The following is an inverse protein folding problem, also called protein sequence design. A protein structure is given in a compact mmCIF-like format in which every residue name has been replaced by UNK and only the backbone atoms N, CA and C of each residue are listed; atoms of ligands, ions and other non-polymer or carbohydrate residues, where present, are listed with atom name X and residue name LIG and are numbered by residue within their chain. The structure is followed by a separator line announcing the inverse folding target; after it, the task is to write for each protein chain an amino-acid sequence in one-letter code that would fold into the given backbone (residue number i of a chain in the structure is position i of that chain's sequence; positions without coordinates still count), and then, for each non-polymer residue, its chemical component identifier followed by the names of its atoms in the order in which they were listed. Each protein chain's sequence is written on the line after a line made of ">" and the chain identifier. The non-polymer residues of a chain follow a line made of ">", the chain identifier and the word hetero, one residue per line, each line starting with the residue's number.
data_IF_358199919280
#
_entry.id   IF_358199919280
#
_cell.length_a   1.000
_cell.length_b   1.000
_cell.length_c   1.000
_cell.angle_alpha   90.00
_cell.angle_beta   90.00
_cell.angle_gamma   90.00
#
_symmetry.space_group_name_H-M   'P 1'
#
loop_
_entity.id
_entity.type
_entity.pdbx_description
1 polymer ?
#
# COMPACT_ATOMS: atom_id res chain seq x y z
N UNK A 1 71.46 -6.78 25.69
CA UNK A 1 70.04 -6.42 26.56
C UNK A 1 69.19 -4.90 25.39
N UNK A 2 70.16 -4.44 24.79
CA UNK A 2 69.56 -3.31 24.38
C UNK A 2 69.02 -3.44 22.87
N UNK A 3 69.70 -4.52 21.93
CA UNK A 3 69.33 -4.48 20.92
C UNK A 3 67.71 -5.39 20.75
N UNK A 4 67.77 -6.15 21.57
CA UNK A 4 66.49 -6.52 22.26
C UNK A 4 65.32 -6.30 22.73
N UNK A 5 65.52 -5.22 23.27
CA UNK A 5 64.26 -4.13 23.69
C UNK A 5 63.88 -2.97 21.94
N UNK A 6 65.21 -2.82 21.31
CA UNK A 6 65.07 -2.36 20.11
C UNK A 6 63.63 -2.86 18.99
N UNK A 7 64.50 -4.36 18.94
CA UNK A 7 63.68 -4.92 18.34
C UNK A 7 62.18 -5.34 18.55
N UNK A 8 61.57 -5.18 20.11
CA UNK A 8 60.58 -5.40 20.39
C UNK A 8 59.51 -4.20 20.18
N UNK A 9 59.97 -2.74 20.22
CA UNK A 9 59.53 -1.37 19.96
C UNK A 9 59.18 -1.72 18.23
N UNK A 10 59.63 -2.27 17.86
CA UNK A 10 59.67 -1.86 16.11
C UNK A 10 58.53 -3.00 15.59
N UNK A 11 58.41 -4.42 16.27
CA UNK A 11 57.34 -5.28 15.93
C UNK A 11 56.27 -5.15 16.53
N UNK A 12 55.97 -4.14 17.70
CA UNK A 12 54.89 -3.34 18.85
C UNK A 12 54.50 -2.19 17.22
N UNK A 13 55.18 -1.49 16.54
CA UNK A 13 54.85 -0.40 15.81
C UNK A 13 54.52 -0.87 14.55
N UNK A 14 54.79 -1.79 14.10
CA UNK A 14 53.85 -2.46 13.21
C UNK A 14 52.67 -3.26 12.99
N UNK A 15 52.58 -3.79 14.40
CA UNK A 15 51.12 -4.65 14.55
C UNK A 15 50.11 -3.86 15.02
N UNK A 16 50.15 -1.85 14.81
CA UNK A 16 49.14 -1.22 15.26
C UNK A 16 49.27 -0.50 14.26
N UNK A 17 49.79 -0.50 13.09
CA UNK A 17 49.56 0.06 11.75
C UNK A 17 48.60 -0.88 10.86
N UNK A 18 47.69 -2.56 11.38
CA UNK A 18 47.57 -2.84 10.53
C UNK A 18 45.94 -2.96 10.90
N UNK A 19 45.43 -2.38 12.43
CA UNK A 19 43.73 -2.08 12.04
C UNK A 19 43.91 -0.75 11.16
N UNK A 20 44.00 -0.85 10.12
CA UNK A 20 43.22 -0.34 8.78
C UNK A 20 41.97 -0.27 8.54
N UNK A 21 41.37 0.29 8.95
CA UNK A 21 39.76 -0.06 8.58
C UNK A 21 39.48 -0.15 7.28
N UNK A 22 38.58 -1.77 7.57
CA UNK A 22 38.16 -2.12 5.77
C UNK A 22 36.75 -1.04 6.22
N UNK A 23 37.13 0.12 5.73
CA UNK A 23 35.70 0.78 5.03
C UNK A 23 35.33 -0.30 4.06
N UNK A 24 33.96 -0.92 4.99
CA UNK A 24 32.64 -1.61 4.46
C UNK A 24 32.58 -0.74 3.05
N UNK A 25 33.46 -0.50 1.78
CA UNK A 25 32.76 -0.01 0.74
C UNK A 25 30.98 -0.70 0.84
N UNK A 26 30.45 0.30 0.96
CA UNK A 26 28.80 -0.43 0.77
C UNK A 26 28.68 -0.38 -0.67
N UNK A 27 28.05 -1.67 -0.99
CA UNK A 27 27.87 -2.25 -2.45
C UNK A 27 26.92 -1.14 -3.26
N UNK A 28 26.87 -0.66 -4.45
CA UNK A 28 26.36 0.13 -5.19
C UNK A 28 24.63 -0.39 -5.00
N UNK A 29 23.84 0.42 -4.91
CA UNK A 29 22.64 0.03 -4.96
C UNK A 29 22.70 -0.52 -5.92
N UNK A 30 21.70 -2.21 -6.13
CA UNK A 30 21.33 -2.72 -7.31
C UNK A 30 19.91 -3.23 -6.78
N UNK A 31 19.08 -3.01 -7.82
CA UNK A 31 17.39 -3.24 -7.57
C UNK A 31 17.05 -4.09 -7.86
N UNK A 32 18.19 -4.88 -8.64
CA UNK A 32 17.38 -6.89 -8.89
C UNK A 32 17.91 -7.28 -7.47
N UNK A 33 18.87 -6.93 -6.93
CA UNK A 33 19.19 -7.59 -5.65
C UNK A 33 18.14 -7.02 -4.40
N UNK A 34 17.36 -5.67 -4.12
CA UNK A 34 16.47 -5.54 -3.26
C UNK A 34 15.12 -5.97 -3.70
N UNK A 35 14.92 -5.69 -5.23
CA UNK A 35 13.23 -6.69 -5.55
C UNK A 35 13.60 -7.79 -4.64
N UNK A 36 14.76 -8.96 -4.85
CA UNK A 36 15.13 -10.40 -4.78
C UNK A 36 14.72 -10.44 -2.88
N UNK A 37 15.22 -9.42 -2.20
CA UNK A 37 15.24 -9.29 -1.04
C UNK A 37 13.60 -9.32 -0.46
N UNK A 38 12.60 -8.35 -1.42
CA UNK A 38 11.72 -8.35 -0.91
C UNK A 38 10.91 -9.20 -1.02
N UNK A 39 11.08 -10.20 -2.34
CA UNK A 39 10.25 -11.37 -2.67
C UNK A 39 10.77 -12.03 -1.23
N UNK A 40 12.12 -12.70 -0.92
CA UNK A 40 12.54 -13.44 -0.16
C UNK A 40 11.91 -12.60 1.72
N UNK A 41 11.55 -11.45 1.49
CA UNK A 41 10.57 -11.42 2.51
C UNK A 41 8.89 -11.58 2.54
N UNK A 42 8.64 -11.42 1.80
CA UNK A 42 7.25 -11.85 0.95
C UNK A 42 6.92 -12.94 1.27
N UNK A 43 7.69 -14.26 0.39
CA UNK A 43 7.69 -15.01 0.32
C UNK A 43 8.63 -16.03 1.68
N UNK A 44 8.11 -15.75 2.45
CA UNK A 44 9.27 -16.44 3.92
C UNK A 44 8.80 -17.95 4.66
N UNK A 45 7.39 -17.95 3.94
CA UNK A 45 6.51 -19.28 5.14
C UNK A 45 7.17 -20.77 3.96
N UNK A 46 7.15 -21.68 5.02
CA UNK A 46 7.46 -23.01 4.65
C UNK A 46 6.25 -23.65 4.79
N UNK A 47 6.02 -24.90 3.66
CA UNK A 47 4.62 -25.78 3.64
C UNK A 47 4.32 -25.83 5.08
N UNK A 48 4.73 -26.76 5.99
CA UNK A 48 4.77 -27.08 7.17
C UNK A 48 4.07 -25.93 8.12
N UNK A 49 4.47 -24.17 8.28
CA UNK A 49 4.05 -23.49 8.76
C UNK A 49 3.00 -22.71 8.17
N UNK A 50 2.26 -22.98 6.93
CA UNK A 50 1.01 -22.70 6.52
C UNK A 50 0.04 -23.41 6.74
N UNK A 51 0.71 -25.17 6.95
CA UNK A 51 -0.20 -26.38 6.74
C UNK A 51 -0.17 -26.13 8.85
N UNK A 52 0.31 -26.04 9.65
CA UNK A 52 0.02 -25.73 11.09
C UNK A 52 -0.91 -24.76 10.95
N UNK A 53 -0.95 -23.24 9.96
CA UNK A 53 -1.65 -22.24 10.55
C UNK A 53 -3.37 -22.67 10.04
N UNK A 54 -3.14 -23.45 8.79
CA UNK A 54 -4.57 -24.16 8.11
C UNK A 54 -5.15 -25.31 9.55
N UNK A 55 -4.53 -26.08 10.10
CA UNK A 55 -5.01 -27.37 10.92
C UNK A 55 -5.70 -26.43 12.48
N UNK A 56 -5.63 -25.15 12.39
CA UNK A 56 -6.56 -24.47 13.28
C UNK A 56 -7.65 -24.38 13.14
N UNK A 57 -8.22 -24.79 11.87
CA UNK A 57 -10.03 -25.02 11.55
C UNK A 57 -9.75 -25.89 10.83
N UNK A 58 -8.80 -26.58 9.98
CA UNK A 58 -8.97 -28.10 9.24
C UNK A 58 -7.98 -29.28 10.00
N UNK A 59 -8.46 -29.93 10.90
CA UNK A 59 -6.83 -30.06 11.37
C UNK A 59 -6.26 -31.63 10.10
N UNK A 60 -7.24 -32.24 9.78
CA UNK A 60 -7.09 -33.34 8.68
C UNK A 60 -6.56 -32.51 7.30
N UNK A 61 -5.68 -31.68 7.44
CA UNK A 61 -5.35 -30.93 5.94
C UNK A 61 -4.76 -32.05 4.93
N UNK A 62 -4.84 -32.28 3.78
CA UNK A 62 -4.31 -33.62 2.80
C UNK A 62 -3.84 -32.32 1.96
N UNK A 63 -2.50 -33.29 2.01
CA UNK A 63 -1.33 -32.69 0.47
C UNK A 63 -2.26 -32.51 -1.02
N UNK A 64 -3.28 -32.73 -1.13
CA UNK A 64 -4.28 -32.75 -2.08
C UNK A 64 -4.45 -31.54 -2.40
N UNK A 65 -5.14 -31.40 -0.95
CA UNK A 65 -5.94 -29.61 -0.93
C UNK A 65 -4.85 -28.59 -0.94
N UNK A 66 -4.33 -29.04 -0.30
CA UNK A 66 -2.64 -28.23 -0.28
C UNK A 66 -2.85 -27.84 -1.93
N UNK A 67 -2.24 -28.42 -2.76
CA UNK A 67 -2.20 -28.53 -4.10
C UNK A 67 -3.58 -27.71 -5.06
N UNK A 68 -4.15 -28.18 -4.88
CA UNK A 68 -5.53 -28.08 -5.11
C UNK A 68 -5.75 -25.90 -4.77
N UNK A 69 -5.43 -25.59 -4.02
CA UNK A 69 -5.32 -24.49 -3.32
C UNK A 69 -4.28 -23.79 -3.94
N UNK A 70 -3.18 -23.97 -3.97
CA UNK A 70 -1.88 -23.83 -4.91
C UNK A 70 -2.25 -23.28 -6.38
N UNK A 71 -3.00 -24.53 -7.00
CA UNK A 71 -3.48 -24.31 -8.89
C UNK A 71 -4.20 -23.36 -8.72
N UNK A 72 -5.22 -22.73 -7.55
CA UNK A 72 -6.45 -21.82 -7.74
C UNK A 72 -6.10 -21.02 -7.89
N UNK A 73 -4.99 -20.73 -6.93
CA UNK A 73 -3.71 -19.57 -6.30
C UNK A 73 -4.71 -18.75 -5.21
N UNK A 74 -5.13 -19.27 -4.06
CA UNK A 74 -5.84 -19.33 -3.13
C UNK A 74 -5.09 -19.56 -2.23
N UNK A 75 -3.80 -20.42 -2.34
CA UNK A 75 -2.85 -19.95 -1.48
C UNK A 75 -1.40 -19.77 -2.10
N UNK A 76 -0.94 -18.87 -2.61
CA UNK A 76 -0.12 -18.39 -3.06
C UNK A 76 1.27 -18.57 -2.46
N UNK A 77 2.20 -19.11 -3.39
CA UNK A 77 3.11 -19.73 -3.31
C UNK A 77 4.23 -19.49 -4.84
N UNK A 78 5.36 -19.65 -4.61
CA UNK A 78 6.68 -19.59 -5.29
C UNK A 78 7.92 -20.58 -5.54
N UNK A 79 8.79 -20.60 -6.26
CA UNK A 79 9.99 -21.12 -6.41
C UNK A 79 10.79 -20.16 -6.05
N UNK A 80 11.57 -20.02 -4.99
CA UNK A 80 12.57 -19.48 -4.98
C UNK A 80 14.33 -20.28 -4.54
N UNK A 81 15.28 -19.88 -5.21
CA UNK A 81 16.45 -21.04 -5.24
C UNK A 81 16.13 -22.47 -5.10
N UNK A 82 15.68 -22.95 -5.55
CA UNK A 82 14.78 -24.09 -6.08
C UNK A 82 14.06 -24.85 -4.47
N UNK A 83 13.50 -23.47 -3.74
CA UNK A 83 12.46 -24.30 -2.43
C UNK A 83 11.26 -23.50 -2.88
N UNK A 84 9.98 -24.25 -2.79
CA UNK A 84 8.69 -23.60 -2.38
C UNK A 84 8.49 -23.16 -1.46
N UNK A 85 8.67 -21.57 -1.30
CA UNK A 85 7.63 -20.93 -0.57
C UNK A 85 6.91 -20.54 -0.81
N UNK A 86 5.91 -20.12 0.59
CA UNK A 86 4.43 -19.26 0.44
C UNK A 86 4.19 -18.02 0.74
N UNK A 87 3.65 -17.32 -0.42
CA UNK A 87 3.65 -15.65 0.69
C UNK A 87 3.30 -15.57 2.61
N UNK A 88 3.90 -15.14 3.23
CA UNK A 88 3.74 -14.52 4.70
C UNK A 88 2.30 -14.40 5.20
N UNK A 89 1.17 -14.32 4.21
CA UNK A 89 -0.27 -15.06 4.82
C UNK A 89 -0.77 -15.69 3.74
N UNK A 90 -0.23 -16.21 3.25
CA UNK A 90 -0.70 -17.31 2.54
C UNK A 90 -1.99 -18.01 3.51
N UNK A 91 -1.90 -18.47 4.22
CA UNK A 91 -2.63 -19.45 5.56
C UNK A 91 -3.76 -18.42 5.41
N UNK A 92 -3.43 -17.21 6.03
CA UNK A 92 -5.06 -16.39 6.40
C UNK A 92 -5.72 -15.80 5.29
N UNK A 93 -5.10 -15.67 3.85
CA UNK A 93 -5.57 -15.57 3.04
C UNK A 93 -6.34 -16.20 2.12
N UNK A 94 -6.40 -18.04 2.48
CA UNK A 94 -7.03 -18.92 2.28
C UNK A 94 -8.17 -18.93 2.46
N UNK A 95 -8.46 -18.46 4.08
CA UNK A 95 -9.89 -18.30 4.82
C UNK A 95 -10.36 -16.43 4.38
N UNK A 96 -9.89 -16.31 3.05
CA UNK A 96 -10.80 -14.98 2.81
C UNK A 96 -11.52 -15.39 1.22
N UNK A 97 -10.52 -15.96 0.53
CA UNK A 97 -10.81 -16.24 -0.90
C UNK A 97 -11.23 -17.36 -1.29
N UNK A 98 -10.76 -18.71 -0.50
CA UNK A 98 -11.60 -19.88 -0.79
C UNK A 98 -12.93 -20.09 -0.12
N UNK A 99 -14.19 -20.32 -0.96
CA UNK A 99 -15.67 -20.61 -0.05
C UNK A 99 -15.66 -20.94 0.96
N UNK A 100 -15.24 -22.31 1.09
CA UNK A 100 -15.58 -23.31 1.55
C UNK A 100 -14.75 -23.14 2.81
N UNK A 101 -12.98 -22.50 2.78
CA UNK A 101 -12.34 -22.10 3.96
C UNK A 101 -12.58 -20.92 4.79
N UNK A 102 -13.57 -19.71 4.46
CA UNK A 102 -14.14 -19.29 4.81
C UNK A 102 -15.40 -19.80 5.35
N UNK A 103 -16.07 -20.15 5.18
CA UNK A 103 -17.48 -20.90 5.96
C UNK A 103 -16.74 -21.53 6.89
N UNK A 104 -15.84 -22.24 7.08
CA UNK A 104 -15.33 -23.25 8.12
C UNK A 104 -14.96 -22.14 9.26
N UNK A 105 -14.33 -20.90 8.84
CA UNK A 105 -13.47 -19.99 9.80
C UNK A 105 -14.82 -19.04 10.20
N UNK A 106 -15.82 -18.58 9.70
CA UNK A 106 -17.01 -18.17 10.09
C UNK A 106 -18.02 -18.76 10.90
N UNK A 107 -18.04 -20.15 10.54
CA UNK A 107 -19.10 -20.94 11.80
C UNK A 107 -17.88 -21.00 13.12
N UNK A 108 -16.49 -21.20 12.72
CA UNK A 108 -15.74 -21.30 14.26
C UNK A 108 -15.47 -20.04 15.04
N UNK A 109 -15.57 -19.05 14.50
CA UNK A 109 -15.07 -17.24 15.07
C UNK A 109 -16.17 -16.79 14.96
N UNK A 110 -17.53 -16.85 14.36
CA UNK A 110 -18.41 -16.06 14.28
C UNK A 110 -18.15 -14.70 12.99
N UNK A 111 -19.07 -13.96 12.86
CA UNK A 111 -18.68 -12.76 11.89
C UNK A 111 -18.93 -11.25 12.62
N UNK A 112 -17.83 -10.76 12.55
CA UNK A 112 -17.90 -9.36 13.71
C UNK A 112 -17.83 -7.80 12.16
N UNK A 113 -18.31 -7.06 12.15
CA UNK A 113 -17.58 -5.61 11.66
C UNK A 113 -15.87 -5.04 11.35
N UNK A 114 -15.33 -5.03 10.84
CA UNK A 114 -14.17 -4.75 10.55
C UNK A 114 -14.53 -3.16 12.01
N UNK A 115 -12.80 -2.39 12.11
CA UNK A 115 -13.09 -1.29 12.47
C UNK A 115 -13.54 -0.07 11.54
N UNK A 116 -13.24 -0.31 10.25
CA UNK A 116 -13.64 0.47 9.16
C UNK A 116 -14.93 -0.09 8.96
N UNK A 117 -15.38 -0.81 8.91
CA UNK A 117 -17.24 -1.00 8.75
C UNK A 117 -17.62 -0.71 10.09
N UNK A 118 -17.27 -0.58 11.16
CA UNK A 118 -17.70 0.16 12.50
C UNK A 118 -17.96 1.61 12.03
N UNK A 119 -16.83 1.89 11.98
CA UNK A 119 -17.04 4.12 11.66
C UNK A 119 -17.52 4.07 10.57
N UNK A 120 -17.67 3.51 9.42
CA UNK A 120 -18.79 4.10 7.92
C UNK A 120 -20.21 3.58 8.39
N UNK A 121 -20.68 2.35 8.94
CA UNK A 121 -22.11 1.90 9.41
C UNK A 121 -22.50 3.62 10.26
N UNK A 122 -21.90 3.97 11.20
CA UNK A 122 -21.96 5.47 12.30
C UNK A 122 -22.04 6.33 11.72
N UNK A 123 -21.00 6.41 10.67
CA UNK A 123 -20.51 8.25 10.12
C UNK A 123 -21.31 8.08 8.59
N UNK A 124 -21.45 7.39 7.57
CA UNK A 124 -22.14 7.27 6.80
C UNK A 124 -23.60 7.92 6.98
N UNK A 125 -24.42 7.48 7.50
CA UNK A 125 -26.03 8.11 7.85
C UNK A 125 -26.10 9.51 8.35
N UNK A 126 -24.65 9.96 9.10
CA UNK A 126 -24.68 10.86 9.86
C UNK A 126 -24.73 12.31 8.75
N UNK A 127 -24.17 11.47 7.32
CA UNK A 127 -23.20 12.05 6.24
C UNK A 127 -24.59 12.57 5.52
N UNK A 128 -25.08 11.39 5.00
CA UNK A 128 -26.22 11.63 4.28
C UNK A 128 -27.38 11.90 4.40
N UNK A 129 -27.63 12.33 5.97
CA UNK A 129 -29.10 12.92 6.46
C UNK A 129 -28.49 14.74 6.71
N UNK A 130 -27.00 14.72 6.87
CA UNK A 130 -26.67 16.13 6.64
C UNK A 130 -26.96 16.55 5.00
N UNK A 131 -26.43 16.18 4.27
CA UNK A 131 -26.44 16.18 2.94
C UNK A 131 -28.13 16.82 2.57
N UNK A 132 -29.09 15.85 2.87
CA UNK A 132 -30.26 16.09 2.38
C UNK A 132 -30.55 17.32 3.28
N UNK A 133 -30.39 17.57 4.42
CA UNK A 133 -30.65 18.30 5.27
C UNK A 133 -30.34 20.02 4.51
N UNK A 134 -29.22 20.01 4.20
CA UNK A 134 -28.52 21.38 4.12
C UNK A 134 -28.38 21.53 2.26
N UNK A 135 -29.02 20.68 1.58
CA UNK A 135 -28.90 20.60 0.25
C UNK A 135 -27.19 20.56 -0.47
N UNK A 136 -26.06 20.21 0.43
CA UNK A 136 -24.98 20.76 0.08
C UNK A 136 -24.32 19.04 0.09
N UNK A 137 -23.36 19.16 -1.07
CA UNK A 137 -22.45 17.54 -1.09
C UNK A 137 -21.97 17.35 0.25
N UNK A 138 -20.83 18.84 0.71
CA UNK A 138 -19.99 18.73 1.41
C UNK A 138 -20.46 19.25 2.90
N UNK A 139 -20.43 17.99 3.78
CA UNK A 139 -21.21 18.12 4.92
C UNK A 139 -20.32 17.50 6.43
N UNK A 140 -20.56 17.97 7.66
CA UNK A 140 -20.31 17.09 8.91
C UNK A 140 -18.47 17.46 9.10
N UNK A 141 -18.13 18.66 9.11
CA UNK A 141 -16.86 19.38 9.47
C UNK A 141 -16.58 18.68 10.40
N UNK A 142 -15.69 18.47 10.97
CA UNK A 142 -14.48 17.71 12.02
C UNK A 142 -13.27 18.16 11.93
N UNK A 143 -12.96 19.04 12.75
CA UNK A 143 -11.15 19.52 13.13
C UNK A 143 -10.45 18.56 13.14
N UNK A 144 -9.08 18.22 12.51
CA UNK A 144 -8.28 17.36 13.27
C UNK A 144 -6.89 17.76 13.52
N UNK A 145 -6.05 17.56 14.08
CA UNK A 145 -4.79 17.44 14.46
C UNK A 145 -3.91 15.57 14.60
N UNK A 146 -3.05 16.40 13.65
CA UNK A 146 -2.20 14.57 13.02
C UNK A 146 -0.70 15.09 13.31
N UNK A 147 0.30 14.08 14.10
CA UNK A 147 1.18 14.00 14.57
C UNK A 147 1.28 12.88 13.65
N UNK A 148 2.33 13.32 12.29
CA UNK A 148 2.94 11.75 11.89
C UNK A 148 4.61 11.63 12.12
N UNK A 149 4.77 10.65 12.90
CA UNK A 149 6.49 10.20 13.10
C UNK A 149 6.74 9.36 12.25
N UNK A 150 7.47 9.16 11.28
CA UNK A 150 8.77 8.02 10.71
C UNK A 150 10.18 8.04 11.59
N UNK A 151 10.10 6.26 11.92
CA UNK A 151 11.33 6.03 12.46
C UNK A 151 11.77 5.11 11.77
N UNK A 152 13.23 5.58 11.34
CA UNK A 152 13.97 4.68 11.00
C UNK A 152 15.14 3.56 11.90
N UNK A 153 14.78 2.51 11.53
CA UNK A 153 15.99 1.51 12.50
C UNK A 153 17.41 1.96 13.11
N UNK A 154 17.39 1.63 14.30
CA UNK A 154 19.13 1.80 14.38
C UNK A 154 19.78 1.19 13.59
N UNK A 155 20.92 1.94 13.45
CA UNK A 155 21.77 1.35 12.32
C UNK A 155 21.62 0.88 10.96
N UNK A 156 20.28 0.88 10.44
CA UNK A 156 19.62 0.44 9.48
C UNK A 156 20.27 1.64 8.25
N UNK A 157 20.82 2.57 8.21
CA UNK A 157 21.82 3.54 7.40
C UNK A 157 22.96 3.33 8.13
N UNK A 158 24.17 3.35 6.95
CA UNK A 158 25.35 3.91 7.93
C UNK A 158 25.50 5.15 8.34
N UNK A 159 26.27 5.43 9.45
CA UNK A 159 26.62 6.29 10.09
C UNK A 159 27.24 7.92 9.17
N UNK A 160 26.59 8.84 9.77
CA UNK A 160 27.26 9.80 8.44
C UNK A 160 26.38 10.05 7.12
N UNK A 161 25.53 8.80 6.73
CA UNK A 161 24.85 9.38 5.30
C UNK A 161 23.61 10.02 6.02
N UNK A 162 22.97 10.72 4.46
CA UNK A 162 21.66 11.19 4.41
C UNK A 162 20.81 10.22 4.38
N UNK A 163 19.97 10.62 5.13
CA UNK A 163 18.64 10.04 5.36
C UNK A 163 17.27 10.92 4.60
N UNK A 164 16.57 10.40 3.30
CA UNK A 164 15.51 11.41 3.21
C UNK A 164 14.66 11.18 3.24
N UNK A 165 13.41 12.02 3.82
CA UNK A 165 11.99 11.84 4.04
C UNK A 165 11.02 12.40 3.21
N UNK A 166 10.31 11.76 2.97
CA UNK A 166 8.81 12.93 2.21
C UNK A 166 7.93 11.98 3.02
N UNK A 167 7.09 13.10 4.42
CA UNK A 167 5.89 12.84 5.28
C UNK A 167 5.14 13.25 4.23
N UNK A 168 3.67 12.23 4.13
CA UNK A 168 2.53 12.48 3.51
C UNK A 168 1.82 13.88 3.83
N UNK A 169 1.87 14.34 3.28
CA UNK A 169 0.94 16.23 3.56
C UNK A 169 -0.34 16.45 3.19
N UNK A 170 -1.29 16.85 3.58
CA UNK A 170 -2.49 17.10 3.34
C UNK A 170 -2.89 17.80 2.30
N UNK A 171 -3.12 17.83 1.26
CA UNK A 171 -3.71 18.95 -0.27
C UNK A 171 -4.10 19.86 0.41
N UNK A 172 -4.37 21.15 -0.43
CA UNK A 172 -5.21 22.29 -0.27
C UNK A 172 -6.30 22.33 -0.98
N UNK A 173 -6.58 21.95 -2.16
CA UNK A 173 -7.18 22.03 -3.46
C UNK A 173 -7.98 20.86 -3.35
N UNK A 174 -8.57 20.17 -2.26
CA UNK A 174 -9.80 19.09 -2.17
C UNK A 174 -10.83 19.32 -1.05
N UNK A 175 -11.87 19.55 -1.43
CA UNK A 175 -13.37 19.87 -1.15
C UNK A 175 -13.00 19.56 0.24
N UNK A 176 -12.88 18.07 0.15
CA UNK A 176 -13.13 17.00 1.60
C UNK A 176 -11.93 17.41 3.00
N UNK A 177 -10.93 18.53 2.61
CA UNK A 177 -9.96 18.81 3.36
C UNK A 177 -9.68 20.17 3.31
N UNK A 178 -10.17 20.91 3.89
CA UNK A 178 -10.31 22.14 4.06
C UNK A 178 -9.36 23.06 5.30
N UNK A 179 -9.19 23.90 5.34
CA UNK A 179 -8.54 25.07 6.40
C UNK A 179 -7.10 24.31 7.06
N UNK A 180 -6.45 23.76 6.11
CA UNK A 180 -4.94 23.27 6.35
C UNK A 180 -4.27 24.08 6.79
N UNK A 181 -3.48 23.66 7.96
CA UNK A 181 -2.45 24.38 8.44
C UNK A 181 -1.42 23.63 9.18
N UNK A 182 -0.54 23.90 9.00
CA UNK A 182 0.90 23.50 9.11
C UNK A 182 1.59 23.78 10.68
N UNK A 183 1.58 23.05 11.75
CA UNK A 183 2.18 23.74 12.99
C UNK A 183 3.65 23.17 13.11
N UNK A 184 4.25 22.13 12.85
CA UNK A 184 5.25 22.04 13.09
C UNK A 184 6.28 21.15 12.39
N UNK A 185 7.89 20.70 12.32
CA UNK A 185 8.09 19.81 11.62
C UNK A 185 9.82 19.31 12.82
N UNK A 186 9.80 18.19 12.46
CA UNK A 186 11.16 18.02 13.49
C UNK A 186 12.41 18.20 13.47
N UNK A 187 12.73 18.83 11.52
CA UNK A 187 13.49 19.72 11.56
C UNK A 187 13.51 21.19 10.66
N UNK A 188 14.34 21.36 11.15
CA UNK A 188 13.89 23.41 11.33
C UNK A 188 14.20 23.70 9.24
N UNK A 189 15.06 22.33 8.92
CA UNK A 189 14.81 22.72 7.10
C UNK A 189 13.65 21.90 6.42
N UNK A 190 12.84 22.42 5.51
CA UNK A 190 11.96 21.19 5.11
C UNK A 190 11.48 22.07 3.83
N UNK A 191 10.65 21.46 3.51
CA UNK A 191 10.25 21.95 1.76
C UNK A 191 9.24 21.18 1.33
N UNK A 192 8.08 22.17 1.26
CA UNK A 192 6.90 21.28 0.85
C UNK A 192 7.15 20.63 -0.83
N UNK A 193 6.24 19.88 -1.19
CA UNK A 193 5.78 19.64 -2.96
C UNK A 193 5.85 20.94 -3.24
N UNK A 194 6.08 20.64 -4.78
CA UNK A 194 4.83 21.99 -5.72
C UNK A 194 3.37 21.66 -5.81
N UNK A 195 2.78 22.56 -5.93
CA UNK A 195 1.34 22.00 -6.08
C UNK A 195 1.16 21.13 -7.21
N UNK A 196 1.33 21.43 -8.02
CA UNK A 196 1.27 20.52 -9.11
C UNK A 196 1.57 18.97 -8.91
N UNK A 197 2.13 18.92 -8.08
CA UNK A 197 2.25 17.31 -7.38
C UNK A 197 1.47 16.29 -6.98
N UNK A 198 1.45 15.50 -7.05
CA UNK A 198 -0.38 14.52 -7.40
C UNK A 198 -0.27 14.05 -5.55
N UNK A 199 1.13 13.70 -5.16
CA UNK A 199 1.03 13.55 -3.76
C UNK A 199 1.89 14.55 -3.26
N UNK A 200 1.03 15.36 -1.80
CA UNK A 200 1.53 16.55 -1.17
C UNK A 200 2.49 16.04 -0.38
N UNK A 201 3.40 16.31 -0.04
CA UNK A 201 4.50 15.87 0.72
C UNK A 201 5.21 16.91 1.98
N UNK A 202 6.05 16.74 2.62
CA UNK A 202 6.69 17.69 3.17
C UNK A 202 8.41 16.88 3.36
N UNK A 203 9.24 17.43 2.62
CA UNK A 203 10.43 16.79 2.62
C UNK A 203 11.60 17.36 3.81
N UNK A 204 12.35 16.29 4.38
CA UNK A 204 12.92 16.67 5.11
C UNK A 204 14.02 15.62 4.95
N UNK A 205 15.55 16.25 5.46
CA UNK A 205 16.34 15.01 5.82
C UNK A 205 17.68 15.49 7.05
N UNK A 206 18.23 13.85 7.45
CA UNK A 206 18.82 13.97 8.46
C UNK A 206 20.20 12.59 8.15
N UNK A 207 21.24 13.22 9.15
CA UNK A 207 22.27 12.23 9.26
C UNK A 207 21.97 11.50 9.92
N UNK A 208 22.63 10.00 9.48
CA UNK A 208 22.41 8.90 10.49
C UNK A 208 23.20 8.96 11.36
N UNK A 209 22.95 8.55 12.57
CA UNK A 209 23.97 8.41 14.14
C UNK A 209 24.56 7.20 14.41
N UNK A 210 25.21 6.63 14.61
CA UNK A 210 25.72 5.22 14.87
C UNK A 210 24.99 4.82 16.68
N UNK A 211 24.47 4.32 16.65
CA UNK A 211 23.37 3.72 17.33
C UNK A 211 22.53 4.49 17.70
N UNK A 212 21.73 5.64 17.15
CA UNK A 212 20.80 6.06 17.33
C UNK A 212 19.99 5.50 15.98
N UNK A 213 18.51 5.68 16.28
CA UNK A 213 17.34 5.85 15.53
C UNK A 213 17.12 7.13 14.90
N UNK A 214 16.58 6.92 13.42
CA UNK A 214 16.50 8.64 12.61
C UNK A 214 15.21 8.80 12.98
N UNK A 215 15.02 10.20 13.54
CA UNK A 215 13.15 10.10 13.39
C UNK A 215 12.97 11.46 12.67
N UNK A 216 11.67 11.57 12.08
CA UNK A 216 11.20 12.05 11.43
C UNK A 216 10.02 12.23 11.92
N UNK A 217 9.51 13.70 12.21
CA UNK A 217 8.07 14.17 12.23
C UNK A 217 7.13 15.61 11.81
N UNK A 218 6.14 15.41 11.77
CA UNK A 218 5.54 16.55 11.20
C UNK A 218 4.06 16.78 11.57
N UNK A 219 3.55 17.74 12.23
CA UNK A 219 2.31 18.37 12.50
C UNK A 219 1.68 19.19 11.95
N UNK A 220 0.27 18.43 11.52
CA UNK A 220 -0.34 19.70 11.14
C UNK A 220 -2.02 19.91 11.25
N UNK A 221 -2.94 20.42 11.39
CA UNK A 221 -4.61 20.78 11.63
C UNK A 221 -5.06 20.57 10.10
N UNK A 222 -6.21 19.86 10.17
CA UNK A 222 -7.34 20.60 8.74
C UNK A 222 -8.86 20.04 9.10
N UNK A 223 -9.36 20.42 8.57
CA UNK A 223 -11.08 20.11 8.62
C UNK A 223 -11.33 19.06 7.25
N UNK A 224 -11.66 18.11 8.07
CA UNK A 224 -12.52 16.96 7.24
C UNK A 224 -13.86 17.18 7.19
N UNK A 225 -14.18 16.71 5.75
CA UNK A 225 -15.43 17.07 5.89
C UNK A 225 -15.99 15.35 5.26
N UNK A 226 -17.53 15.32 5.73
CA UNK A 226 -18.36 13.96 4.93
C UNK A 226 -18.39 14.28 3.11
N UNK A 227 -18.56 14.00 2.31
CA UNK A 227 -19.04 14.23 1.03
C UNK A 227 -20.06 12.85 0.44
N UNK A 228 -21.18 13.09 0.35
CA UNK A 228 -21.96 12.69 -0.54
C UNK A 228 -22.86 13.13 -1.72
N UNK A 229 -22.59 12.36 -2.82
CA UNK A 229 -23.75 12.57 -3.90
C UNK A 229 -24.96 11.83 -4.13
N UNK A 230 -26.23 12.39 -4.11
CA UNK A 230 -26.84 11.24 -4.82
C UNK A 230 -27.49 12.01 -6.34
N UNK A 231 -26.25 11.01 -6.91
CA UNK A 231 -26.20 11.05 -8.35
C UNK A 231 -26.64 10.43 -9.17
N UNK A 232 -27.53 10.87 -10.31
CA UNK A 232 -28.57 9.91 -11.10
C UNK A 232 -27.58 10.00 -12.43
N UNK A 233 -28.23 8.75 -12.74
CA UNK A 233 -27.03 8.64 -14.81
C UNK A 233 -27.88 10.15 -15.42
N UNK A 234 -29.01 10.47 -15.27
CA UNK A 234 -29.70 11.63 -16.14
C UNK A 234 -28.86 12.43 -15.81
N UNK A 235 -28.25 12.75 -14.31
CA UNK A 235 -26.93 14.25 -13.91
C UNK A 235 -25.71 14.39 -14.61
N UNK A 236 -25.72 13.16 -15.29
CA UNK A 236 -24.12 13.33 -15.69
C UNK A 236 -23.81 13.70 -16.79
N UNK A 237 -22.91 14.76 -17.18
CA UNK A 237 -22.96 15.35 -18.91
C UNK A 237 -21.71 14.81 -19.44
N UNK A 238 -21.74 14.84 -20.74
CA UNK A 238 -20.46 14.05 -21.35
C UNK A 238 -19.04 15.19 -21.23
N UNK A 239 -18.22 14.14 -21.02
CA UNK A 239 -16.78 14.44 -20.83
C UNK A 239 -16.35 15.76 -22.27
N UNK A 240 -15.77 17.08 -21.67
CA UNK A 240 -15.03 17.64 -22.66
C UNK A 240 -13.55 16.75 -22.87
N UNK A 241 -13.47 15.89 -23.77
CA UNK A 241 -12.38 14.88 -24.07
C UNK A 241 -11.00 15.74 -24.70
N UNK A 242 -11.26 16.76 -24.34
CA UNK A 242 -9.60 17.89 -25.26
C UNK A 242 -9.16 18.41 -24.08
N UNK A 243 -9.49 18.28 -22.70
CA UNK A 243 -8.85 18.89 -21.80
C UNK A 243 -8.02 17.49 -21.47
N UNK A 244 -6.94 18.34 -20.37
CA UNK A 244 -5.44 17.41 -20.30
C UNK A 244 -5.75 16.44 -19.09
N UNK A 245 -6.76 16.76 -18.30
CA UNK A 245 -7.14 16.19 -17.19
C UNK A 245 -8.09 14.44 -17.82
N UNK A 246 -8.59 15.24 -18.84
CA UNK A 246 -9.50 13.91 -19.40
C UNK A 246 -8.51 12.86 -20.29
N UNK A 247 -7.11 13.27 -21.21
CA UNK A 247 -6.11 12.90 -21.58
C UNK A 247 -5.29 12.13 -20.76
N UNK A 248 -5.40 12.89 -19.14
CA UNK A 248 -3.87 11.86 -18.92
C UNK A 248 -4.77 10.97 -18.01
N UNK A 249 -5.97 11.10 -17.53
CA UNK A 249 -7.01 9.82 -16.88
C UNK A 249 -7.34 9.02 -16.91
N UNK A 250 -7.60 9.18 -18.88
CA UNK A 250 -8.51 8.14 -19.57
C UNK A 250 -6.62 7.37 -20.53
N UNK A 251 -5.13 7.37 -19.94
CA UNK A 251 -3.98 6.94 -20.81
C UNK A 251 -3.91 5.98 -20.06
N UNK A 252 -2.81 5.30 -20.49
CA UNK A 252 -2.21 4.03 -19.83
C UNK A 252 -1.11 5.00 -18.59
N UNK A 253 -0.59 3.95 -18.20
CA UNK A 253 0.68 4.72 -16.78
C UNK A 253 1.14 3.43 -16.36
N UNK A 254 2.11 2.93 -16.93
CA UNK A 254 3.18 2.01 -16.56
C UNK A 254 3.72 2.18 -15.12
N UNK A 255 3.40 1.31 -14.24
CA UNK A 255 3.83 -0.03 -14.45
C UNK A 255 2.49 -1.34 -14.34
N UNK A 256 1.59 -0.57 -14.08
CA UNK A 256 -0.17 -0.86 -13.20
C UNK A 256 -0.63 -0.41 -13.83
N UNK A 257 -1.45 0.34 -14.87
CA UNK A 257 -2.44 0.89 -15.76
C UNK A 257 -2.11 0.68 -17.07
N UNK A 258 -1.98 -0.76 -17.69
CA UNK A 258 -1.72 -1.13 -19.14
C UNK A 258 -2.91 -1.55 -19.20
N UNK A 259 -3.08 -1.34 -20.79
CA UNK A 259 -4.09 -2.11 -21.35
C UNK A 259 -3.82 -2.76 -22.41
N UNK A 260 -3.67 -4.32 -21.59
CA UNK A 260 -3.62 -5.76 -22.53
C UNK A 260 -4.77 -5.47 -23.34
N UNK A 261 -4.44 -6.86 -24.17
CA UNK A 261 -5.74 -7.73 -24.88
C UNK A 261 -6.76 -7.64 -23.84
N UNK A 262 -6.45 -8.66 -22.98
CA UNK A 262 -7.35 -9.07 -21.79
C UNK A 262 -8.54 -8.12 -21.06
N UNK A 263 -7.63 -7.43 -20.43
CA UNK A 263 -8.25 -5.92 -19.97
C UNK A 263 -9.12 -5.10 -21.09
N UNK A 264 -9.24 -4.85 -22.26
CA UNK A 264 -9.65 -4.93 -23.05
C UNK A 264 -10.62 -5.01 -22.88
N UNK A 265 -11.05 -6.74 -23.75
CA UNK A 265 -11.84 -7.20 -23.97
C UNK A 265 -13.04 -7.74 -22.45
N UNK A 266 -12.06 -7.57 -21.22
CA UNK A 266 -13.18 -7.79 -20.73
C UNK A 266 -13.82 -6.45 -20.09
N UNK A 267 -13.39 -5.16 -20.47
CA UNK A 267 -13.86 -4.10 -20.24
C UNK A 267 -14.66 -3.84 -21.14
N UNK A 268 -14.83 -4.31 -22.35
CA UNK A 268 -15.95 -4.21 -23.92
C UNK A 268 -16.87 -4.95 -23.39
N UNK A 269 -16.94 -6.02 -22.49
CA UNK A 269 -18.15 -7.44 -22.38
C UNK A 269 -18.24 -6.86 -20.89
N UNK A 270 -17.90 -5.69 -20.03
CA UNK A 270 -18.82 -5.50 -18.86
C UNK A 270 -19.72 -3.88 -19.37
N UNK A 271 -18.86 -2.94 -19.97
CA UNK A 271 -19.70 -2.41 -20.57
C UNK A 271 -20.61 -1.98 -21.85
N UNK A 272 -21.11 -3.59 -22.31
CA UNK A 272 -21.54 -3.86 -23.39
C UNK A 272 -23.00 -2.93 -23.04
N UNK A 273 -23.24 -2.00 -24.85
CA UNK A 273 -24.25 -1.93 -24.80
C UNK A 273 -24.71 -0.27 -24.05
N UNK A 274 -24.14 0.31 -22.91
CA UNK A 274 -24.01 0.96 -22.21
C UNK A 274 -23.43 2.23 -22.44
N UNK A 275 -23.87 3.89 -22.78
CA UNK A 275 -23.49 4.55 -22.97
C UNK A 275 -22.48 5.61 -21.93
N UNK A 276 -24.06 5.67 -20.80
CA UNK A 276 -23.86 6.89 -19.86
C UNK A 276 -22.27 5.88 -19.30
N UNK A 277 -21.45 7.12 -18.82
CA UNK A 277 -20.27 6.89 -18.01
C UNK A 277 -20.48 6.08 -16.74
N UNK A 278 -21.42 6.65 -15.92
CA UNK A 278 -21.83 6.87 -14.51
C UNK A 278 -22.39 4.79 -14.73
N UNK A 279 -23.33 4.82 -15.57
CA UNK A 279 -23.46 3.10 -15.64
C UNK A 279 -22.56 2.31 -15.99
N UNK A 280 -21.62 2.95 -16.91
CA UNK A 280 -20.37 2.36 -16.90
C UNK A 280 -19.47 1.54 -16.05
N UNK A 281 -19.38 2.71 -15.05
CA UNK A 281 -18.27 2.81 -13.86
C UNK A 281 -19.09 1.74 -13.20
N UNK A 282 -20.11 1.91 -12.47
CA UNK A 282 -21.59 1.27 -11.81
C UNK A 282 -21.08 -0.25 -12.01
N UNK A 283 -21.63 -0.62 -13.06
CA UNK A 283 -20.98 -2.00 -13.74
C UNK A 283 -19.44 -2.61 -13.54
N UNK A 284 -18.38 -1.80 -13.53
CA UNK A 284 -17.38 -2.18 -13.12
C UNK A 284 -17.59 -2.34 -11.90
N UNK A 285 -17.43 -1.42 -10.93
CA UNK A 285 -17.32 -1.84 -10.11
C UNK A 285 -18.12 -2.68 -8.88
N UNK A 286 -19.43 -2.94 -9.17
CA UNK A 286 -19.97 -4.29 -8.74
C UNK A 286 -19.37 -5.46 -9.30
N UNK A 287 -19.07 -5.77 -10.62
CA UNK A 287 -18.15 -6.59 -10.92
C UNK A 287 -17.15 -7.10 -10.35
N UNK A 288 -16.36 -6.20 -10.12
CA UNK A 288 -14.76 -6.14 -9.02
C UNK A 288 -15.46 -6.23 -7.96
N UNK A 289 -16.40 -5.84 -7.04
CA UNK A 289 -16.76 -5.89 -5.92
C UNK A 289 -16.92 -7.20 -5.61
N UNK A 290 -18.14 -7.90 -6.58
CA UNK A 290 -18.73 -9.24 -6.53
C UNK A 290 -17.87 -10.35 -6.74
N UNK A 291 -16.61 -10.30 -6.98
CA UNK A 291 -15.53 -10.81 -7.91
C UNK A 291 -14.07 -11.65 -7.07
N UNK A 292 -13.92 -10.28 -6.36
CA UNK A 292 -12.79 -10.13 -5.83
C UNK A 292 -12.83 -9.89 -4.42
N UNK A 293 -12.73 -11.11 -3.68
CA UNK A 293 -12.29 -10.63 -1.85
C UNK A 293 -10.99 -10.22 -1.70
N UNK A 294 -11.38 -9.38 -0.65
CA UNK A 294 -10.01 -8.73 -0.28
C UNK A 294 -8.74 -10.22 0.27
N UNK A 295 -7.70 -9.56 0.45
CA UNK A 295 -6.89 -10.27 0.61
C UNK A 295 -5.59 -9.66 0.82
N UNK A 296 -4.58 -9.88 1.76
CA UNK A 296 -3.26 -9.19 2.15
C UNK A 296 -2.62 -9.30 0.76
N UNK A 297 -1.58 -8.31 0.25
CA UNK A 297 -0.84 -8.08 -0.72
C UNK A 297 0.51 -8.30 -0.60
N UNK A 298 1.37 -8.90 -1.14
CA UNK A 298 2.65 -9.08 -1.60
C UNK A 298 3.31 -7.40 -2.02
N UNK A 299 4.41 -6.87 -1.46
CA UNK A 299 5.35 -6.22 -2.05
C UNK A 299 5.04 -5.49 -3.53
N UNK A 300 4.17 -4.35 -3.67
CA UNK A 300 3.85 -4.11 -5.61
C UNK A 300 5.09 -4.06 -6.49
N UNK A 301 6.25 -3.48 -6.46
CA UNK A 301 7.08 -3.71 -7.01
C UNK A 301 7.64 -4.75 -7.53
N UNK A 302 7.08 -6.18 -6.79
CA UNK A 302 7.48 -7.48 -6.85
C UNK A 302 6.29 -7.85 -8.13
N UNK A 303 5.49 -7.07 -8.37
CA UNK A 303 4.45 -7.44 -9.59
C UNK A 303 4.58 -6.79 -10.73
N UNK A 304 4.46 -7.09 -11.70
CA UNK A 304 4.72 -6.62 -13.19
C UNK A 304 3.50 -6.05 -13.59
N UNK A 305 2.59 -6.24 -13.38
CA UNK A 305 1.18 -5.78 -13.67
C UNK A 305 -0.04 -5.77 -12.89
N UNK A 306 -0.36 -5.29 -11.95
CA UNK A 306 -1.04 -5.44 -11.01
C UNK A 306 -2.34 -5.74 -11.29
N UNK A 307 -3.09 -4.98 -12.52
CA UNK A 307 -4.46 -5.93 -12.83
C UNK A 307 -4.54 -7.40 -13.02
N UNK A 308 -3.71 -7.48 -13.95
CA UNK A 308 -3.43 -8.57 -14.63
C UNK A 308 -3.34 -9.74 -13.37
N UNK A 309 -2.30 -9.64 -12.12
CA UNK A 309 -2.54 -10.30 -10.77
C UNK A 309 -3.51 -10.29 -10.48
N UNK A 310 -4.44 -9.59 -10.30
CA UNK A 310 -5.72 -9.23 -9.74
C UNK A 310 -6.39 -10.47 -10.00
N UNK A 311 -6.72 -10.05 -11.59
CA UNK A 311 -7.28 -11.67 -12.54
C UNK A 311 -7.36 -12.69 -12.43
N UNK A 312 -5.65 -13.08 -12.17
CA UNK A 312 -5.12 -14.27 -12.14
C UNK A 312 -5.54 -15.10 -11.10
N UNK A 313 -4.96 -14.15 -9.72
CA UNK A 313 -5.37 -14.76 -8.44
C UNK A 313 -6.52 -14.20 -7.92
N UNK A 314 -7.80 -13.60 -8.32
CA UNK A 314 -8.97 -13.63 -8.15
C UNK A 314 -9.08 -13.25 -6.60
N UNK A 315 -7.98 -11.72 -6.41
CA UNK A 315 -8.43 -11.46 -4.98
C UNK A 315 -7.18 -10.39 -5.23
N UNK A 316 -7.10 -9.66 -4.01
CA UNK A 316 -6.19 -8.14 -4.15
C UNK A 316 -6.69 -7.50 -2.88
N UNK A 317 -5.46 -6.72 -2.20
CA UNK A 317 -6.26 -5.68 -0.99
C UNK A 317 -6.52 -4.64 -2.33
N UNK A 318 -6.52 -3.48 -0.79
CA UNK A 318 -7.84 -2.46 -1.56
C UNK A 318 -6.93 -2.00 -2.77
N UNK A 319 -5.76 -1.51 -2.32
CA UNK A 319 -4.44 -0.95 -4.06
C UNK A 319 -4.49 -1.37 -5.00
N UNK A 320 -4.24 -2.74 -4.97
CA UNK A 320 -4.51 -3.93 -6.00
C UNK A 320 -5.51 -3.87 -6.52
N UNK A 321 -7.48 -4.09 -6.29
CA UNK A 321 -8.42 -4.04 -6.25
C UNK A 321 -8.73 -2.41 -7.21
N UNK A 322 -8.28 -1.28 -6.78
CA UNK A 322 -8.55 -0.16 -7.05
C UNK A 322 -7.80 -0.19 -8.72
N UNK A 323 -6.86 -0.81 -8.50
CA UNK A 323 -5.85 -0.46 -9.86
C UNK A 323 -6.62 -1.30 -10.95
N UNK A 324 -7.14 -2.71 -10.40
CA UNK A 324 -8.00 -2.60 -11.66
C UNK A 324 -9.28 -2.02 -11.81
N UNK A 325 -9.73 -1.62 -11.20
CA UNK A 325 -11.26 -0.74 -11.44
C UNK A 325 -10.54 -0.01 -12.26
N UNK A 326 -9.17 1.12 -11.66
CA UNK A 326 -9.28 2.27 -12.63
C UNK A 326 -8.75 1.83 -14.02
N UNK A 327 -8.06 1.06 -14.35
CA UNK A 327 -7.82 0.77 -15.84
C UNK A 327 -8.94 -0.15 -16.26
N UNK A 328 -9.92 -0.52 -15.89
CA UNK A 328 -10.89 -0.85 -17.02
C UNK A 328 -12.11 0.35 -16.77
N UNK A 329 -12.16 1.11 -16.19
CA UNK A 329 -12.68 2.48 -16.52
C UNK A 329 -11.46 3.26 -17.41
N UNK A 330 -10.56 3.28 -17.38
CA UNK A 330 -9.78 4.39 -18.06
C UNK A 330 -10.12 3.57 -19.74
N UNK A 331 -9.95 2.31 -19.90
CA UNK A 331 -10.42 1.72 -20.91
C UNK A 331 -11.64 1.80 -21.28
N UNK A 332 -12.44 2.42 -20.53
CA UNK A 332 -13.84 2.67 -21.39
C UNK A 332 -14.58 3.68 -21.29
N UNK A 333 -13.01 4.96 -21.29
CA UNK A 333 -13.44 6.23 -21.42
C UNK A 333 -13.43 6.97 -20.38
N UNK A 334 -13.38 6.74 -19.41
CA UNK A 334 -14.15 7.03 -17.56
C UNK A 334 -12.59 7.38 -17.15
N UNK A 335 -12.50 9.03 -16.66
CA UNK A 335 -11.05 9.46 -16.05
C UNK A 335 -11.58 8.63 -14.95
N UNK A 336 -10.16 8.17 -14.73
CA UNK A 336 -10.05 7.86 -12.94
C UNK A 336 -8.85 7.88 -12.23
N UNK A 337 -8.57 7.97 -11.47
CA UNK A 337 -7.22 8.15 -10.78
C UNK A 337 -7.07 7.28 -9.29
N UNK A 338 -5.63 7.09 -8.73
CA UNK A 338 -5.67 6.38 -7.79
C UNK A 338 -5.60 7.55 -6.59
N UNK A 339 -6.52 7.70 -5.11
CA UNK A 339 -6.43 8.68 -4.33
C UNK A 339 -5.86 7.59 -3.23
N UNK A 340 -4.67 8.10 -2.46
CA UNK A 340 -4.06 7.22 -1.07
C UNK A 340 -4.46 8.08 -0.37
N UNK A 341 -4.38 7.74 1.02
CA UNK A 341 -4.33 8.50 2.09
C UNK A 341 -4.63 7.69 3.66
N UNK A 342 -4.54 8.14 4.72
CA UNK A 342 -4.74 7.69 5.73
C UNK A 342 -6.11 7.31 6.59
N UNK A 343 -6.38 6.26 7.15
CA UNK A 343 -7.68 5.74 7.69
C UNK A 343 -7.30 6.17 9.75
N UNK A 344 -8.11 7.12 9.77
CA UNK A 344 -7.92 7.43 11.59
C UNK A 344 -9.64 7.17 11.96
N UNK A 345 -8.98 6.31 13.21
CA UNK A 345 -9.88 6.31 14.04
C UNK A 345 -10.07 7.39 15.13
N UNK A 346 -11.15 7.99 15.50
CA UNK A 346 -11.63 9.00 16.53
C UNK A 346 -10.73 8.31 17.82
N UNK A 347 -10.58 7.20 17.89
CA UNK A 347 -9.92 6.86 19.17
C UNK A 347 -8.39 5.98 18.86
N UNK A 348 -7.71 5.74 17.92
CA UNK A 348 -6.79 5.13 17.44
C UNK A 348 -5.46 5.41 18.12
N UNK A 349 -4.80 5.20 19.00
CA UNK A 349 -3.29 5.40 19.32
C UNK A 349 -2.76 4.72 18.36
N UNK A 350 -2.45 5.36 17.75
CA UNK A 350 -1.07 4.38 16.63
C UNK A 350 -1.52 3.09 16.26
N UNK A 351 -1.45 3.02 14.38
CA UNK A 351 -1.48 1.92 14.05
C UNK A 351 0.14 1.77 13.35
N UNK A 352 0.70 1.25 13.97
CA UNK A 352 2.27 0.86 13.70
C UNK A 352 2.55 -0.23 12.02
N UNK A 353 2.70 0.85 11.13
CA UNK A 353 3.01 0.23 9.78
C UNK A 353 4.25 0.24 9.93
N UNK A 354 5.24 -0.70 10.22
CA UNK A 354 7.01 -1.07 9.96
C UNK A 354 7.07 -1.08 8.54
N UNK A 355 7.64 -0.04 8.10
CA UNK A 355 8.03 0.28 6.54
C UNK A 355 9.59 0.07 6.78
N UNK A 356 10.20 -1.18 6.01
CA UNK A 356 11.39 -1.26 6.37
C UNK A 356 11.87 -0.59 4.87
N UNK A 357 12.89 -0.45 4.95
CA UNK A 357 13.67 0.93 4.38
C UNK A 357 15.23 -0.29 3.77
#
# INVERSE_FOLDING_TARGET
>A
GEVMRKLLYTVALFVIASACSTKSESKPYNWEDDLYQRLLTDFCMTESQVKDYIRKYIPDVTDEQMRQWEASKALECMMLDGEKRYFRNAGPNLFRVDSTCYDIKIAKEGTSPSGSEKVNMENLPEIISAVKKEGKAIVAPKRMRVTYTLTVDTNAVPAGKIIRCWLPYPRQDQARQQDVKFISASEPQYTFSSPECRHSTLYMEKRAVEGEPTVFSETFEFTANGEWHNLKPEDVQPYDTTTALYKEYTAEREKHIVFSPRLRELAAKLTAGETNPYLKAKRIFRWVNDNFPWASAREYSTIENIPEYVLDNRHGDCGQVSLLFITLCRISGIPAHFQSGFMMHPRASVSYTHLRA
#
